data_IF_672184350947
#
_entry.id   IF_672184350947
#
_cell.length_a   1.000
_cell.length_b   1.000
_cell.length_c   1.000
_cell.angle_alpha   90.00
_cell.angle_beta   90.00
_cell.angle_gamma   90.00
#
_symmetry.space_group_name_H-M   'P 1'
#
loop_
_entity.id
_entity.type
_entity.pdbx_description
1 polymer ?
#
# COMPACT_ATOMS: atom_id res chain seq x y z
N UNK A 1 -7.38 -4.11 28.73
CA UNK A 1 -7.14 -4.65 27.41
C UNK A 1 -5.52 -3.85 27.06
N UNK A 2 -4.92 -5.08 26.48
CA UNK A 2 -3.66 -4.83 26.00
C UNK A 2 -3.83 -4.52 24.64
N UNK A 3 -2.93 -3.29 24.73
CA UNK A 3 -2.45 -2.75 22.98
C UNK A 3 -1.49 -2.50 22.30
N UNK A 4 -1.05 -2.62 21.46
CA UNK A 4 0.49 -2.90 20.99
C UNK A 4 0.88 -1.85 20.34
N UNK A 5 1.95 -1.27 20.04
CA UNK A 5 2.26 -0.50 19.34
C UNK A 5 2.96 -1.27 18.09
N UNK A 6 3.67 -0.48 16.83
CA UNK A 6 3.83 -0.84 15.86
C UNK A 6 5.09 -1.65 15.87
N UNK A 7 6.10 -1.71 17.04
CA UNK A 7 7.22 -2.63 17.05
C UNK A 7 6.87 -3.48 18.15
N UNK A 8 6.27 -3.42 18.96
CA UNK A 8 5.44 -4.73 19.79
C UNK A 8 4.88 -5.22 19.17
N UNK A 9 4.20 -4.93 18.39
CA UNK A 9 3.24 -5.91 17.24
C UNK A 9 3.80 -6.76 16.72
N UNK A 10 5.35 -6.06 15.73
CA UNK A 10 6.11 -6.82 14.95
C UNK A 10 6.95 -7.86 15.74
N UNK A 11 6.79 -7.55 17.47
CA UNK A 11 7.72 -9.17 17.88
C UNK A 11 6.51 -9.95 18.20
N UNK A 12 5.07 -9.48 18.83
CA UNK A 12 4.58 -10.73 19.22
C UNK A 12 3.67 -11.21 17.68
N UNK A 13 3.73 -11.00 16.48
CA UNK A 13 3.72 -11.28 15.42
C UNK A 13 4.50 -12.53 15.12
N UNK A 14 5.62 -12.24 15.17
CA UNK A 14 6.87 -12.93 14.88
C UNK A 14 6.88 -14.41 15.36
N UNK A 15 6.24 -14.04 17.05
CA UNK A 15 6.20 -15.18 17.60
C UNK A 15 5.03 -15.93 17.46
N UNK A 16 3.67 -15.57 17.16
CA UNK A 16 2.94 -16.13 16.92
C UNK A 16 2.72 -16.96 15.27
N UNK A 17 3.28 -16.20 14.61
CA UNK A 17 3.76 -17.13 13.38
C UNK A 17 5.05 -18.37 13.14
N UNK A 18 5.80 -17.94 14.20
CA UNK A 18 6.99 -19.17 14.32
C UNK A 18 5.90 -20.10 15.49
N UNK A 19 5.38 -20.04 16.31
CA UNK A 19 4.26 -21.12 17.03
C UNK A 19 3.37 -21.24 16.01
N UNK A 20 2.49 -20.81 15.38
CA UNK A 20 1.55 -21.61 14.33
C UNK A 20 2.13 -22.57 13.64
N UNK A 21 3.73 -21.98 13.21
CA UNK A 21 3.97 -22.69 11.99
C UNK A 21 3.80 -21.83 10.62
N UNK A 22 3.30 -21.18 10.55
CA UNK A 22 2.57 -20.47 9.47
C UNK A 22 4.22 -20.08 8.54
N UNK A 23 5.28 -20.19 8.91
CA UNK A 23 6.42 -19.47 8.64
C UNK A 23 7.14 -20.37 7.32
N UNK A 24 7.16 -19.37 5.81
CA UNK A 24 7.81 -20.08 4.95
C UNK A 24 9.30 -21.13 5.20
N UNK A 25 9.32 -22.24 5.19
CA UNK A 25 10.24 -23.01 5.09
C UNK A 25 11.77 -22.78 4.39
N UNK A 26 12.14 -21.01 4.99
CA UNK A 26 13.12 -20.41 4.09
C UNK A 26 14.33 -20.02 5.49
N UNK A 27 15.20 -20.66 5.90
CA UNK A 27 15.73 -20.70 6.62
C UNK A 27 16.78 -19.06 6.37
N UNK A 28 16.72 -18.38 5.42
CA UNK A 28 17.24 -17.46 4.59
C UNK A 28 16.29 -16.08 4.61
N UNK A 29 15.19 -16.08 4.43
CA UNK A 29 14.36 -15.28 5.22
C UNK A 29 14.22 -14.58 6.20
N UNK A 30 14.07 -13.77 6.37
CA UNK A 30 14.58 -12.46 8.00
C UNK A 30 12.91 -13.35 8.44
N UNK A 31 12.96 -13.42 9.48
CA UNK A 31 11.97 -14.69 10.10
C UNK A 31 10.63 -14.00 10.91
N UNK A 32 11.33 -12.15 10.81
CA UNK A 32 10.47 -11.16 11.60
C UNK A 32 9.60 -10.18 10.75
N UNK A 33 8.57 -10.55 10.96
CA UNK A 33 7.08 -9.31 10.13
C UNK A 33 8.08 -8.15 10.49
N UNK A 34 8.67 -7.35 9.60
CA UNK A 34 9.75 -6.33 9.81
C UNK A 34 8.54 -4.83 9.81
N UNK A 35 8.77 -3.67 10.13
CA UNK A 35 7.41 -2.87 10.85
C UNK A 35 7.42 -1.99 9.29
N UNK A 36 8.17 -2.27 8.73
CA UNK A 36 7.92 -2.09 6.73
C UNK A 36 7.08 -2.48 6.37
N UNK A 37 7.21 -4.06 6.59
CA UNK A 37 5.45 -4.78 5.67
C UNK A 37 4.28 -4.61 6.36
N UNK A 38 4.09 -4.14 7.57
CA UNK A 38 3.37 -4.09 8.16
C UNK A 38 2.67 -3.02 7.64
N UNK A 39 3.32 -1.97 7.65
CA UNK A 39 3.10 -0.78 7.30
C UNK A 39 2.97 -0.91 5.51
N UNK A 40 3.13 -1.55 5.13
CA UNK A 40 2.80 -1.71 3.79
C UNK A 40 1.38 -2.61 3.48
N UNK A 41 1.27 -3.61 4.32
CA UNK A 41 -0.44 -3.97 4.35
C UNK A 41 -1.29 -3.63 5.21
N UNK A 42 -1.41 -2.76 6.24
CA UNK A 42 -1.89 -1.57 6.42
C UNK A 42 -2.23 -0.90 5.33
N UNK A 43 -1.31 -0.06 4.44
CA UNK A 43 -1.66 0.80 3.38
C UNK A 43 -2.41 0.37 2.06
N UNK A 44 -1.59 -0.66 1.83
CA UNK A 44 -2.80 -1.98 0.84
C UNK A 44 -3.92 -2.26 1.34
N UNK A 45 -4.28 -2.33 2.55
CA UNK A 45 -5.75 -2.35 3.40
C UNK A 45 -5.90 -4.08 3.56
N UNK A 46 -4.91 -4.52 3.71
CA UNK A 46 -4.51 -6.15 3.79
C UNK A 46 -5.04 -6.37 5.00
N UNK A 47 -4.91 -5.38 6.10
CA UNK A 47 -4.83 -5.84 7.34
C UNK A 47 -6.05 -4.39 7.59
N UNK A 48 -6.81 -4.67 8.96
CA UNK A 48 -7.85 -3.91 9.23
C UNK A 48 -7.02 -2.20 9.21
N UNK A 49 -7.84 -1.37 9.24
CA UNK A 49 -6.92 -0.01 9.68
C UNK A 49 -7.01 0.06 11.54
N UNK A 50 -5.17 -0.08 11.66
CA UNK A 50 -4.98 0.35 13.08
C UNK A 50 -5.56 1.45 14.04
N UNK A 51 -6.07 1.10 15.10
CA UNK A 51 -6.81 2.11 15.88
C UNK A 51 -5.59 3.54 16.14
N UNK A 52 -5.80 4.59 16.67
CA UNK A 52 -4.72 5.77 17.08
C UNK A 52 -5.04 5.82 18.84
N UNK A 53 -3.96 5.84 19.60
CA UNK A 53 -3.87 6.34 20.66
C UNK A 53 -2.40 7.50 20.81
N UNK A 54 -3.00 8.59 20.59
CA UNK A 54 -2.65 10.06 20.32
C UNK A 54 -1.73 9.87 19.24
N UNK A 55 -0.63 9.96 18.76
CA UNK A 55 0.34 9.58 17.73
C UNK A 55 0.97 8.95 16.99
N UNK A 56 0.62 7.75 18.27
CA UNK A 56 1.04 6.26 17.95
C UNK A 56 -0.36 5.31 17.26
N UNK A 57 0.59 4.83 16.46
CA UNK A 57 -0.82 3.82 15.71
C UNK A 57 -1.08 2.40 16.57
N UNK A 58 -2.08 1.95 17.32
CA UNK A 58 -2.45 0.57 17.87
C UNK A 58 -2.69 -0.52 17.06
N UNK A 59 -2.54 -1.47 17.33
CA UNK A 59 -2.85 -2.90 17.16
C UNK A 59 -3.19 -4.12 18.15
N UNK A 60 -4.37 -4.72 17.59
CA UNK A 60 -5.41 -5.54 18.85
C UNK A 60 -5.10 -7.37 18.22
N UNK A 61 -5.87 -8.06 18.95
CA UNK A 61 -6.02 -9.39 18.40
C UNK A 61 -6.39 -9.65 17.17
N UNK A 62 -7.21 -8.45 16.61
CA UNK A 62 -7.58 -9.17 14.92
C UNK A 62 -7.14 -8.75 14.00
N UNK A 63 -5.67 -7.85 14.29
CA UNK A 63 -4.80 -7.84 13.62
C UNK A 63 -3.54 -8.79 13.70
N UNK A 64 -3.26 -9.23 14.94
CA UNK A 64 -2.68 -10.52 14.91
C UNK A 64 -3.10 -11.29 14.07
N UNK A 65 -4.55 -12.08 14.04
CA UNK A 65 -5.11 -12.90 13.58
C UNK A 65 -5.03 -12.77 12.07
N UNK A 66 -5.21 -11.86 11.77
CA UNK A 66 -5.25 -11.11 10.04
C UNK A 66 -3.64 -11.99 9.40
N UNK A 67 -2.90 -10.76 10.33
CA UNK A 67 -1.08 -10.85 9.66
C UNK A 67 -0.95 -12.50 9.86
N UNK A 68 -1.17 -13.57 10.95
CA UNK A 68 -0.65 -14.80 10.76
C UNK A 68 -1.25 -15.56 9.92
N UNK A 69 -2.52 -15.27 9.58
CA UNK A 69 -3.43 -15.66 8.36
C UNK A 69 -2.85 -15.43 6.85
N UNK A 70 -2.59 -14.35 6.90
CA UNK A 70 -1.56 -13.84 5.28
C UNK A 70 -0.44 -14.55 5.76
N UNK A 71 0.61 -14.70 6.66
CA UNK A 71 2.09 -15.93 6.71
C UNK A 71 2.00 -17.16 6.14
N UNK A 72 0.53 -17.33 6.17
CA UNK A 72 0.25 -19.60 6.51
C UNK A 72 -0.31 -19.37 4.93
N UNK A 73 -0.74 -18.34 4.60
CA UNK A 73 -1.54 -18.58 2.98
C UNK A 73 -0.10 -18.09 2.09
N UNK A 74 0.99 -17.04 2.53
CA UNK A 74 2.29 -16.95 1.73
C UNK A 74 3.06 -18.51 1.59
N UNK A 75 2.98 -18.78 2.78
CA UNK A 75 3.80 -20.58 2.79
C UNK A 75 3.08 -21.37 1.73
N UNK A 76 1.62 -20.88 1.59
CA UNK A 76 1.37 -22.15 0.58
C UNK A 76 1.33 -20.92 -0.93
N UNK A 77 2.10 -20.37 -0.88
CA UNK A 77 2.53 -19.98 -2.18
C UNK A 77 1.46 -18.59 -3.10
N UNK A 78 0.50 -18.52 -1.98
CA UNK A 78 -0.43 -17.59 -2.68
C UNK A 78 0.03 -16.18 -2.75
N UNK A 79 0.01 -15.27 -4.22
CA UNK A 79 0.45 -13.87 -4.34
C UNK A 79 -0.43 -13.05 -3.05
N UNK A 80 0.05 -11.96 -3.02
CA UNK A 80 -0.46 -11.01 -2.41
C UNK A 80 -2.50 -10.87 -2.38
N UNK A 81 -2.45 -10.49 -3.74
CA UNK A 81 -3.58 -10.58 -4.57
C UNK A 81 -4.25 -11.53 -4.24
N UNK A 82 -3.84 -12.51 -4.09
CA UNK A 82 -4.95 -13.74 -3.83
C UNK A 82 -5.20 -13.85 -2.64
N UNK A 83 -4.75 -13.40 -2.39
CA UNK A 83 -4.47 -13.60 -0.09
C UNK A 83 -5.79 -12.62 -0.01
N UNK A 84 -5.43 -11.26 -0.56
CA UNK A 84 -6.57 -10.14 -0.11
C UNK A 84 -7.99 -10.69 -0.87
N UNK A 85 -7.84 -11.25 -2.10
CA UNK A 85 -9.63 -11.75 -2.31
C UNK A 85 -10.06 -13.37 -1.35
N UNK A 86 -9.40 -13.85 -0.99
CA UNK A 86 -9.45 -14.91 0.31
C UNK A 86 -9.99 -14.53 1.54
N UNK A 87 -9.32 -13.34 2.03
CA UNK A 87 -9.61 -12.65 3.38
C UNK A 87 -10.80 -11.60 2.87
N UNK A 88 -10.97 -11.21 2.43
CA UNK A 88 -12.33 -10.40 1.99
C UNK A 88 -13.30 -11.42 2.34
N UNK A 89 -14.01 -12.35 1.74
CA UNK A 89 -15.05 -13.36 1.69
C UNK A 89 -15.05 -13.85 3.40
N UNK A 90 -13.99 -13.48 4.35
CA UNK A 90 -13.80 -14.56 5.42
C UNK A 90 -14.57 -13.65 6.90
N UNK A 91 -15.46 -14.33 7.37
CA UNK A 91 -15.67 -14.10 8.89
C UNK A 91 -14.16 -14.10 9.80
N UNK A 92 -14.95 -12.96 10.85
CA UNK A 92 -13.59 -13.12 11.70
C UNK A 92 -13.10 -14.21 12.43
N UNK A 93 -14.11 -15.29 12.60
CA UNK A 93 -13.55 -16.68 13.37
C UNK A 93 -12.76 -17.65 12.29
N UNK A 94 -13.97 -17.69 11.03
CA UNK A 94 -12.88 -18.16 9.79
C UNK A 94 -11.25 -17.72 9.70
N UNK A 95 -10.96 -16.54 9.83
CA UNK A 95 -9.29 -15.85 9.74
C UNK A 95 -8.71 -16.26 10.58
N UNK A 96 -9.44 -16.35 12.34
CA UNK A 96 -8.87 -17.43 13.78
C UNK A 96 -8.43 -18.95 13.40
N UNK A 97 -9.28 -19.05 12.64
CA UNK A 97 -9.25 -20.23 12.66
C UNK A 97 -7.81 -20.99 11.80
N UNK A 98 -7.91 -19.75 10.17
CA UNK A 98 -6.56 -20.13 9.87
C UNK A 98 -5.38 -19.78 9.95
N UNK A 99 -5.60 -18.71 10.75
CA UNK A 99 -4.36 -18.68 11.91
C UNK A 99 -3.93 -19.38 12.91
N UNK A 100 -4.96 -20.30 13.22
CA UNK A 100 -4.54 -21.19 14.21
C UNK A 100 -3.26 -21.27 15.30
N UNK A 101 -3.43 -20.15 15.68
CA UNK A 101 -2.41 -19.52 16.55
C UNK A 101 -2.48 -20.18 17.92
N UNK A 102 -1.60 -20.80 18.42
CA UNK A 102 -1.75 -21.73 19.84
C UNK A 102 -2.10 -20.60 20.91
N UNK A 103 -2.58 -20.99 22.03
CA UNK A 103 -3.08 -20.09 23.32
C UNK A 103 -1.99 -19.29 23.57
N UNK A 104 -1.26 -19.73 24.28
CA UNK A 104 -0.44 -19.45 24.55
C UNK A 104 0.91 -18.32 23.76
N UNK A 105 0.77 -18.76 22.43
CA UNK A 105 1.89 -17.51 21.86
C UNK A 105 0.91 -16.63 21.35
N UNK A 106 -0.56 -16.12 21.59
CA UNK A 106 -1.22 -14.36 21.95
C UNK A 106 -0.88 -13.82 23.14
N UNK A 107 -0.15 -12.40 23.37
CA UNK A 107 -0.16 -12.05 24.42
C UNK A 107 -1.40 -11.53 25.49
N UNK A 108 -0.94 -12.08 26.57
CA UNK A 108 -2.63 -12.48 27.48
C UNK A 108 -2.94 -10.85 27.79
N UNK A 109 -4.38 -11.01 27.68
CA UNK A 109 -5.10 -9.84 27.46
C UNK A 109 -5.04 -9.24 26.56
N UNK A 110 -4.72 -9.29 25.55
CA UNK A 110 -4.59 -8.56 23.87
C UNK A 110 -6.19 -8.28 23.22
N UNK A 111 -6.54 -7.11 23.74
CA UNK A 111 -7.94 -6.73 22.95
C UNK A 111 -7.86 -6.25 21.82
N UNK A 112 -8.79 -5.56 21.41
CA UNK A 112 -8.86 -4.68 19.98
C UNK A 112 -9.37 -3.13 20.56
N UNK A 113 -8.66 -2.45 19.74
CA UNK A 113 -8.89 -1.25 19.94
C UNK A 113 -10.48 -0.40 19.52
N UNK A 114 -10.74 0.35 20.27
CA UNK A 114 -12.45 1.28 20.21
C UNK A 114 -12.64 2.68 19.49
N UNK A 115 -13.06 2.47 18.60
CA UNK A 115 -13.81 1.55 18.14
C UNK A 115 -13.45 0.19 16.92
N UNK A 116 -13.94 -0.75 17.27
CA UNK A 116 -13.39 -1.81 16.63
C UNK A 116 -13.03 -1.99 15.31
N UNK A 117 -12.20 -2.52 14.81
CA UNK A 117 -11.17 -2.37 13.75
C UNK A 117 -12.23 -2.74 12.60
N UNK A 118 -12.59 -1.92 12.18
CA UNK A 118 -13.95 -1.98 11.48
C UNK A 118 -12.61 -3.26 10.17
N UNK A 119 -13.39 -4.26 9.57
CA UNK A 119 -12.71 -4.91 8.44
C UNK A 119 -12.61 -4.01 7.31
N UNK A 120 -11.22 -3.92 6.69
CA UNK A 120 -11.33 -3.40 5.15
C UNK A 120 -12.38 -3.43 4.46
N UNK A 121 -13.59 -3.37 4.57
CA UNK A 121 -14.61 -3.80 3.36
C UNK A 121 -14.55 -2.99 2.15
N UNK A 122 -13.41 -2.07 1.78
CA UNK A 122 -13.13 -1.05 0.57
C UNK A 122 -11.43 -1.80 0.25
N UNK A 123 -10.74 -2.90 0.90
CA UNK A 123 -9.65 -2.68 0.21
C UNK A 123 -9.59 -3.70 -1.50
N UNK A 124 -10.69 -4.26 -1.68
CA UNK A 124 -10.69 -5.10 -2.47
C UNK A 124 -10.92 -4.47 -4.04
N UNK A 125 -11.11 -3.23 -4.03
CA UNK A 125 -11.36 -1.81 -4.94
C UNK A 125 -10.85 -1.14 -5.35
N UNK A 126 -10.29 -0.42 -4.04
CA UNK A 126 -9.52 1.09 -4.41
C UNK A 126 -8.36 1.44 -5.47
N UNK A 127 -7.65 0.04 -5.29
CA UNK A 127 -6.52 0.01 -6.23
C UNK A 127 -6.57 -0.25 -7.40
N UNK A 128 -8.15 -1.20 -7.98
CA UNK A 128 -8.50 -1.75 -9.02
C UNK A 128 -9.85 -1.29 -9.87
N UNK A 129 -10.60 -0.48 -8.93
CA UNK A 129 -11.69 0.14 -9.31
C UNK A 129 -10.62 2.01 -9.83
N UNK A 130 -10.42 1.56 -11.43
CA UNK A 130 -10.46 2.76 -12.16
C UNK A 130 -11.59 3.69 -11.87
N UNK A 131 -11.26 5.04 -11.15
CA UNK A 131 -12.75 5.64 -10.10
C UNK A 131 -13.84 5.44 -11.28
N UNK A 132 -14.61 4.67 -10.82
CA UNK A 132 -16.00 4.59 -11.62
C UNK A 132 -16.59 6.18 -12.02
N UNK A 133 -17.12 6.61 -13.00
CA UNK A 133 -17.14 8.04 -13.70
C UNK A 133 -17.32 8.86 -12.03
N UNK A 134 -16.86 10.41 -11.70
CA UNK A 134 -17.50 11.29 -10.77
C UNK A 134 -19.25 11.25 -11.75
N UNK A 135 -19.68 11.77 -11.18
CA UNK A 135 -21.18 11.72 -11.46
C UNK A 135 -21.40 12.85 -12.87
N UNK A 136 -21.68 12.54 -13.65
CA UNK A 136 -22.15 13.40 -15.22
C UNK A 136 -22.37 14.78 -14.80
N UNK A 137 -21.40 15.44 -15.37
CA UNK A 137 -21.74 17.11 -15.15
C UNK A 137 -21.33 17.13 -17.20
N UNK A 138 -22.83 16.93 -18.09
CA UNK A 138 -22.12 16.92 -18.85
C UNK A 138 -21.82 18.51 -19.79
N UNK A 139 -20.92 17.91 -20.74
CA UNK A 139 -19.85 18.57 -20.98
C UNK A 139 -19.40 19.53 -21.58
N UNK A 140 -18.43 20.32 -21.48
CA UNK A 140 -17.60 21.16 -22.34
C UNK A 140 -16.31 20.51 -22.41
N UNK A 141 -15.97 20.25 -23.61
CA UNK A 141 -15.03 19.22 -23.46
C UNK A 141 -13.79 20.09 -24.17
N UNK A 142 -12.56 20.49 -22.93
CA UNK A 142 -11.22 20.53 -23.22
C UNK A 142 -11.20 18.67 -23.06
N UNK A 143 -10.87 18.30 -24.47
CA UNK A 143 -10.33 16.90 -24.09
C UNK A 143 -8.98 16.55 -23.75
N UNK A 144 -9.30 15.72 -22.41
CA UNK A 144 -7.69 15.18 -21.88
C UNK A 144 -7.03 14.53 -23.26
N UNK A 145 -5.59 15.23 -22.79
CA UNK A 145 -5.01 14.01 -24.08
C UNK A 145 -4.89 12.73 -23.76
N UNK A 146 -5.51 11.92 -24.27
CA UNK A 146 -5.50 10.45 -24.15
C UNK A 146 -4.27 9.93 -24.52
N UNK A 147 -3.49 9.52 -23.98
CA UNK A 147 -1.80 8.98 -24.47
C UNK A 147 -2.23 8.03 -25.07
N UNK A 148 -1.90 7.97 -26.79
CA UNK A 148 -2.69 6.79 -27.32
C UNK A 148 -1.47 5.92 -27.74
N UNK A 149 -0.14 6.55 -27.92
CA UNK A 149 1.15 5.56 -28.57
C UNK A 149 2.47 6.58 -27.73
N UNK A 150 2.36 5.23 -26.42
CA UNK A 150 3.73 5.79 -25.44
C UNK A 150 4.92 4.97 -26.32
N UNK A 151 6.14 5.97 -26.83
CA UNK A 151 7.21 5.09 -27.09
C UNK A 151 8.51 5.39 -25.95
N UNK A 152 9.11 4.82 -25.59
CA UNK A 152 10.34 4.42 -25.37
C UNK A 152 11.55 4.58 -25.88
N UNK A 153 12.06 5.72 -25.90
CA UNK A 153 13.77 5.98 -26.54
C UNK A 153 14.83 5.82 -25.83
N UNK A 154 15.99 4.92 -26.01
CA UNK A 154 16.75 4.58 -24.86
C UNK A 154 17.90 5.54 -25.19
N UNK A 155 18.59 6.48 -24.47
CA UNK A 155 19.89 7.49 -25.06
C UNK A 155 20.62 7.18 -24.77
N UNK A 156 21.12 6.27 -23.27
CA UNK A 156 22.24 5.56 -22.67
C UNK A 156 22.12 4.95 -21.58
N UNK A 157 22.90 3.85 -21.36
CA UNK A 157 22.48 3.14 -20.39
C UNK A 157 21.86 3.65 -19.11
N UNK A 158 21.77 4.83 -18.58
CA UNK A 158 21.17 5.51 -17.41
C UNK A 158 20.28 6.68 -17.75
N UNK A 159 19.67 7.10 -18.91
CA UNK A 159 19.13 7.76 -19.52
C UNK A 159 17.89 7.37 -20.39
N UNK A 160 16.44 6.85 -20.30
CA UNK A 160 15.34 6.49 -21.37
C UNK A 160 14.43 7.59 -21.62
N UNK A 161 13.99 8.43 -22.52
CA UNK A 161 13.26 9.37 -23.07
C UNK A 161 11.52 8.37 -23.02
N UNK A 162 10.88 9.02 -22.76
CA UNK A 162 9.29 8.50 -23.32
C UNK A 162 8.74 9.47 -23.33
N UNK A 163 8.19 9.48 -24.67
CA UNK A 163 7.43 10.38 -25.83
C UNK A 163 5.56 9.43 -25.75
N UNK A 164 5.03 10.25 -25.94
CA UNK A 164 3.61 10.44 -26.12
C UNK A 164 3.31 10.62 -27.75
N UNK A 165 3.34 10.01 -28.70
CA UNK A 165 2.76 9.88 -29.94
C UNK A 165 4.50 9.86 -31.15
N UNK A 166 4.14 10.50 -32.10
CA UNK A 166 5.56 10.72 -32.81
C UNK A 166 6.94 11.56 -32.28
N UNK A 167 7.90 11.41 -32.37
CA UNK A 167 8.95 11.67 -32.16
C UNK A 167 8.99 13.69 -32.49
N UNK A 168 9.02 14.30 -31.63
CA UNK A 168 9.51 15.75 -32.11
C UNK A 168 10.05 16.33 -32.61
N UNK A 169 10.17 17.74 -33.11
CA UNK A 169 11.08 18.00 -33.97
C UNK A 169 12.19 18.84 -32.67
N UNK A 170 13.27 18.62 -33.88
CA UNK A 170 14.61 18.33 -32.46
C UNK A 170 14.22 19.74 -31.58
N UNK A 171 13.89 21.21 -32.39
CA UNK A 171 13.60 22.70 -31.77
C UNK A 171 12.90 22.52 -30.51
N UNK A 172 11.83 21.68 -30.45
CA UNK A 172 10.41 21.94 -29.73
C UNK A 172 11.53 20.39 -28.54
N UNK A 173 11.72 19.50 -28.63
CA UNK A 173 12.69 18.68 -27.47
C UNK A 173 13.57 19.32 -26.99
N UNK A 174 14.00 20.77 -28.06
CA UNK A 174 15.50 21.39 -26.96
C UNK A 174 14.79 22.27 -25.78
N UNK A 175 13.31 23.23 -26.81
CA UNK A 175 12.51 23.74 -25.18
C UNK A 175 12.37 23.58 -24.09
N UNK A 176 11.29 22.06 -24.47
CA UNK A 176 11.27 21.32 -23.47
C UNK A 176 12.28 20.75 -22.34
N UNK A 177 13.73 20.44 -22.73
CA UNK A 177 14.40 20.38 -22.01
C UNK A 177 15.31 21.08 -21.42
N UNK A 178 14.81 22.65 -21.97
CA UNK A 178 15.69 23.68 -21.68
C UNK A 178 15.92 23.47 -19.63
N UNK A 179 14.79 23.61 -19.03
CA UNK A 179 14.71 23.46 -17.67
C UNK A 179 15.68 22.45 -16.95
N UNK A 180 15.65 20.93 -17.39
CA UNK A 180 16.50 20.34 -16.83
C UNK A 180 17.93 20.34 -17.20
N UNK A 181 18.24 21.24 -18.55
CA UNK A 181 19.80 21.22 -18.83
C UNK A 181 19.95 22.50 -18.10
N UNK A 182 19.44 23.52 -17.66
CA UNK A 182 19.75 24.62 -16.58
C UNK A 182 20.16 24.01 -15.60
N UNK A 183 18.98 22.88 -14.80
CA UNK A 183 19.23 22.24 -13.71
C UNK A 183 20.85 21.33 -13.15
N UNK A 184 21.45 20.87 -14.58
CA UNK A 184 22.43 19.73 -14.79
C UNK A 184 23.99 21.19 -14.82
N UNK A 185 23.74 21.95 -15.59
CA UNK A 185 24.42 22.37 -15.42
C UNK A 185 24.51 23.46 -14.15
N UNK A 186 23.75 23.87 -13.29
CA UNK A 186 23.43 24.75 -12.29
C UNK A 186 22.43 24.06 -11.33
N UNK A 187 23.17 22.81 -10.16
CA UNK A 187 22.94 21.82 -9.39
C UNK A 187 22.30 22.54 -7.85
N UNK A 188 22.37 24.04 -7.85
CA UNK A 188 22.07 24.55 -6.55
C UNK A 188 20.15 25.64 -6.96
N UNK A 189 19.71 25.22 -8.23
CA UNK A 189 19.09 26.06 -8.31
C UNK A 189 17.37 24.72 -7.75
N UNK A 190 16.62 25.21 -6.58
CA UNK A 190 15.54 24.37 -5.76
C UNK A 190 14.89 24.38 -7.05
N UNK A 191 13.88 23.46 -7.50
CA UNK A 191 12.84 23.64 -8.27
C UNK A 191 11.69 23.68 -7.67
N UNK A 192 10.56 24.03 -7.37
CA UNK A 192 9.17 23.79 -6.62
C UNK A 192 8.46 22.42 -7.29
N UNK A 193 8.95 21.63 -6.11
CA UNK A 193 8.28 20.57 -6.70
C UNK A 193 6.46 20.66 -6.63
N UNK A 194 5.57 20.46 -8.06
CA UNK A 194 4.43 20.82 -8.30
C UNK A 194 3.93 19.56 -8.28
N UNK A 195 3.92 18.85 -6.95
CA UNK A 195 3.03 17.65 -7.03
C UNK A 195 1.81 18.36 -6.77
N UNK A 196 1.29 18.21 -8.08
CA UNK A 196 -0.71 18.52 -8.14
C UNK A 196 -0.93 17.65 -8.33
N UNK A 197 -0.98 17.42 -6.64
CA UNK A 197 -2.60 17.44 -6.04
C UNK A 197 -3.64 18.47 -6.74
N UNK A 198 -4.54 17.44 -7.65
CA UNK A 198 -5.85 17.71 -7.69
C UNK A 198 -6.75 18.10 -6.05
N UNK A 199 -6.96 19.20 -6.56
CA UNK A 199 -7.73 20.14 -5.82
C UNK A 199 -9.37 19.80 -6.01
N UNK A 200 -10.02 19.64 -5.15
CA UNK A 200 -10.90 20.79 -5.08
C UNK A 200 -11.81 20.88 -3.96
N UNK A 201 -11.44 22.25 -3.29
CA UNK A 201 -12.17 23.72 -3.21
C UNK A 201 -13.90 22.91 -2.61
N UNK A 202 -14.60 23.82 -1.99
CA UNK A 202 -14.10 24.80 -1.06
C UNK A 202 -15.74 24.97 -0.45
N UNK A 203 -16.04 25.71 0.62
CA UNK A 203 -16.92 26.49 0.69
C UNK A 203 -18.05 25.23 1.41
N UNK A 204 -18.99 25.86 2.97
CA UNK A 204 -19.02 27.05 3.49
C UNK A 204 -19.90 26.84 4.70
N UNK A 205 -19.77 27.63 5.71
CA UNK A 205 -20.54 27.39 7.15
C UNK A 205 -20.25 27.30 8.27
#
# INVERSE_FOLDING_TARGET
MTLLTLPQFAAAAADAVQASGAAPDNRQAKAVPAERMIRYYTSRGLLPRPGNRGRALIYGRTHLMRLVAIKRLQGEGLSLDEIAERLAGMSAAQVEALAAIPEGAVPAGLGDPEPAPEPARAAGAFWRAVPDAAPEVAPEAAAAPAVTNLQAVRLSDTVTLLVDGPLPPLDSLRRAAAPLLDLLANPGKDFPIVLSSRRRDGDGG
#
